data_IF_248290426392
#
_entry.id   IF_248290426392
#
_cell.length_a   1.000
_cell.length_b   1.000
_cell.length_c   1.000
_cell.angle_alpha   90.00
_cell.angle_beta   90.00
_cell.angle_gamma   90.00
#
_symmetry.space_group_name_H-M   'P 1'
#
loop_
_entity.id
_entity.type
_entity.pdbx_description
1 polymer ?
#
# COMPACT_ATOMS: atom_id res chain seq x y z
N UNK A 1 10.20 1.91 9.58
CA UNK A 1 9.95 1.69 8.57
C UNK A 1 8.86 2.37 7.40
N UNK A 2 8.24 1.76 6.55
CA UNK A 2 7.58 2.61 5.72
C UNK A 2 6.35 1.32 4.92
N UNK A 3 5.58 2.50 5.27
CA UNK A 3 4.15 1.72 4.37
C UNK A 3 3.27 2.39 3.80
N UNK A 4 2.64 1.13 2.48
CA UNK A 4 1.86 1.96 1.19
C UNK A 4 0.72 1.37 1.91
N UNK A 5 -0.73 2.29 2.07
CA UNK A 5 -2.12 1.65 2.50
C UNK A 5 -2.88 1.65 1.17
N UNK A 6 -3.03 0.74 0.97
CA UNK A 6 -4.55 0.30 -0.26
C UNK A 6 -5.16 1.43 -0.02
N UNK A 7 -6.15 1.32 -1.04
CA UNK A 7 -7.47 2.06 -1.00
C UNK A 7 -8.56 1.27 0.04
N UNK A 8 -8.50 0.34 -0.07
CA UNK A 8 -9.57 -0.82 0.66
C UNK A 8 -9.28 -0.76 2.46
N UNK A 9 -8.12 -0.09 2.63
CA UNK A 9 -7.19 -0.20 4.12
C UNK A 9 -8.02 0.99 4.91
N UNK A 10 -8.68 0.68 6.19
CA UNK A 10 -8.91 2.01 6.62
C UNK A 10 -8.06 3.15 6.80
N UNK A 11 -8.36 4.29 6.82
CA UNK A 11 -8.31 5.49 6.93
C UNK A 11 -7.48 6.05 8.81
N UNK A 12 -8.47 4.82 9.47
CA UNK A 12 -8.16 5.49 11.14
C UNK A 12 -6.47 4.67 11.00
N UNK A 13 -5.83 3.70 10.29
CA UNK A 13 -4.67 2.90 10.33
C UNK A 13 -3.47 3.92 10.03
N UNK A 14 -4.10 4.71 8.56
CA UNK A 14 -2.89 5.82 8.56
C UNK A 14 -2.71 6.64 9.53
N UNK A 15 -3.79 7.11 10.31
CA UNK A 15 -3.29 8.33 11.65
C UNK A 15 -2.55 7.67 12.30
N UNK A 16 -2.94 6.50 12.63
CA UNK A 16 -2.09 5.27 14.33
C UNK A 16 -0.69 5.20 13.81
N UNK A 17 -0.61 4.71 12.56
CA UNK A 17 0.68 4.60 12.14
C UNK A 17 1.79 5.70 12.21
N UNK A 18 0.99 6.78 11.54
CA UNK A 18 1.73 8.29 11.91
C UNK A 18 2.06 8.46 13.14
N UNK A 19 1.00 8.02 13.99
CA UNK A 19 1.43 8.68 15.27
C UNK A 19 2.22 8.25 16.22
N UNK A 20 2.49 7.33 15.65
CA UNK A 20 3.63 6.11 16.05
C UNK A 20 5.40 6.26 15.11
N UNK A 21 5.32 7.53 14.43
CA UNK A 21 6.48 7.79 13.48
C UNK A 21 6.45 7.77 12.83
N UNK A 22 5.92 6.79 11.91
CA UNK A 22 6.27 5.66 10.71
C UNK A 22 6.03 6.60 9.77
N UNK A 23 6.48 6.52 8.87
CA UNK A 23 6.38 6.84 7.41
C UNK A 23 5.10 6.05 6.43
N UNK A 24 4.45 6.84 5.93
CA UNK A 24 3.15 6.47 5.82
C UNK A 24 2.17 7.02 4.33
N UNK A 25 2.24 6.16 3.00
CA UNK A 25 1.97 7.07 2.21
C UNK A 25 0.04 6.48 2.14
N UNK A 26 -0.68 6.59 1.15
CA UNK A 26 -1.96 5.84 1.42
C UNK A 26 -2.25 6.01 -0.05
N UNK A 27 -2.58 5.02 -1.27
CA UNK A 27 -2.72 5.08 -2.52
C UNK A 27 -4.32 6.19 -2.66
N UNK A 28 -5.25 6.30 -1.73
CA UNK A 28 -6.56 7.37 -2.14
C UNK A 28 -6.01 8.46 -1.83
N UNK A 29 -4.84 9.06 -1.40
CA UNK A 29 -4.25 10.82 -1.56
C UNK A 29 -3.64 10.73 -2.79
N UNK A 30 -3.49 9.81 -3.77
CA UNK A 30 -2.29 10.23 -4.83
C UNK A 30 -3.40 9.79 -6.34
N UNK A 31 -4.10 8.52 -6.03
CA UNK A 31 -4.93 7.84 -7.59
C UNK A 31 -5.76 7.04 -6.48
N UNK A 32 -6.92 7.31 -6.29
CA UNK A 32 -7.99 5.64 -5.60
C UNK A 32 -8.14 4.67 -6.97
N UNK A 33 -7.84 5.00 -8.09
CA UNK A 33 -7.54 4.23 -9.56
C UNK A 33 -6.45 3.58 -10.10
N UNK A 34 -5.72 3.53 -8.88
CA UNK A 34 -4.52 2.96 -9.13
C UNK A 34 -4.16 2.11 -9.57
N UNK A 35 -3.93 0.87 -10.19
CA UNK A 35 -3.17 -0.11 -10.43
C UNK A 35 -2.68 -0.75 -9.80
N UNK A 36 -3.05 -2.29 -9.45
CA UNK A 36 -2.47 -3.32 -8.49
C UNK A 36 -1.06 -3.07 -8.78
N UNK A 37 -0.33 -3.12 -10.39
CA UNK A 37 0.39 -3.23 -10.26
C UNK A 37 1.83 -1.69 -10.26
N UNK A 38 0.91 -0.78 -10.23
CA UNK A 38 1.67 0.19 -10.41
C UNK A 38 1.79 0.50 -8.50
N UNK A 39 0.97 0.02 -7.98
CA UNK A 39 1.18 0.05 -6.26
C UNK A 39 2.36 -0.25 -5.80
N UNK A 40 2.28 -1.92 -6.32
CA UNK A 40 3.33 -2.99 -6.03
C UNK A 40 4.62 -1.79 -6.57
N UNK A 41 4.93 -1.49 -7.75
CA UNK A 41 5.90 -1.03 -8.06
C UNK A 41 6.31 0.42 -7.35
N UNK A 42 5.59 1.08 -6.95
CA UNK A 42 5.42 2.01 -5.62
C UNK A 42 5.90 1.68 -4.44
N UNK A 43 5.46 0.66 -4.08
CA UNK A 43 5.97 -0.47 -3.12
C UNK A 43 7.75 -0.93 -3.00
N UNK A 44 7.78 -1.38 -4.22
CA UNK A 44 9.11 -1.93 -4.18
C UNK A 44 10.19 -0.95 -4.50
N UNK A 45 9.86 0.21 -5.56
CA UNK A 45 10.98 1.63 -5.68
C UNK A 45 11.33 2.02 -4.25
N UNK A 46 10.28 2.17 -3.30
CA UNK A 46 10.57 3.12 -2.25
C UNK A 46 10.71 2.04 -0.91
N UNK A 47 10.54 0.98 -1.23
CA UNK A 47 10.82 -0.27 0.17
C UNK A 47 9.84 0.27 0.94
N UNK A 48 8.62 0.24 0.70
CA UNK A 48 7.33 0.11 1.57
C UNK A 48 6.64 -1.49 1.75
N UNK A 49 6.22 -1.38 2.72
CA UNK A 49 5.35 -2.53 3.34
C UNK A 49 3.57 -1.87 2.89
N UNK A 50 3.28 -3.28 2.12
CA UNK A 50 2.09 -2.90 1.11
C UNK A 50 1.07 -3.54 2.86
N UNK A 51 -0.05 -2.82 2.80
CA UNK A 51 -1.17 -2.97 4.05
C UNK A 51 -2.64 -2.96 2.89
N UNK A 52 -3.09 -4.17 2.83
CA UNK A 52 -4.29 -4.21 1.94
C UNK A 52 -5.12 -5.77 2.61
N UNK A 53 -6.36 -5.32 2.28
CA UNK A 53 -7.22 -6.04 2.69
C UNK A 53 -7.97 -7.15 1.66
N UNK A 54 -7.14 -6.78 0.46
CA UNK A 54 -7.65 -7.15 -0.78
C UNK A 54 -6.71 -8.86 -0.86
N UNK A 55 -7.57 -9.75 -1.35
CA UNK A 55 -7.29 -11.55 -1.40
C UNK A 55 -6.68 -11.62 -2.54
N UNK A 56 -6.63 -10.79 -3.60
CA UNK A 56 -6.66 -11.47 -4.83
C UNK A 56 -5.16 -10.44 -5.09
N UNK A 57 -4.51 -9.66 -4.33
CA UNK A 57 -3.31 -9.11 -4.15
C UNK A 57 -1.78 -9.98 -4.33
N UNK A 58 -2.17 -11.18 -3.28
CA UNK A 58 -0.93 -11.75 -3.75
C UNK A 58 -0.82 -13.03 -4.98
N UNK A 59 -1.91 -12.60 -5.82
CA UNK A 59 -1.62 -13.20 -6.80
C UNK A 59 -0.54 -12.30 -7.99
N UNK A 60 -0.61 -11.27 -7.40
CA UNK A 60 0.60 -10.51 -8.27
C UNK A 60 2.03 -10.63 -7.72
N UNK A 61 2.25 -11.46 -6.79
CA UNK A 61 3.38 -11.97 -6.40
C UNK A 61 3.89 -12.94 -6.69
N UNK A 62 3.03 -14.36 -6.88
CA UNK A 62 3.19 -15.49 -7.46
C UNK A 62 3.17 -15.13 -8.81
N UNK A 63 2.61 -15.09 -9.60
CA UNK A 63 2.27 -14.72 -10.92
C UNK A 63 3.20 -13.46 -11.81
N UNK A 64 4.62 -13.45 -10.75
CA UNK A 64 5.34 -12.57 -11.35
C UNK A 64 6.69 -13.81 -12.40
N UNK A 65 7.01 -13.95 -13.71
CA UNK A 65 7.48 -14.13 -14.51
C UNK A 65 9.20 -13.55 -14.18
#
# INVERSE_FOLDING_TARGET
MKFLLDVNANGSLSDFLKDLGYDVACVRDVDRSMSDGDILDWAVREQRIIITTDSDFEQLIWLQD
#
